data_IF_126802886120
#
_entry.id   IF_126802886120
#
_cell.length_a   1.000
_cell.length_b   1.000
_cell.length_c   1.000
_cell.angle_alpha   90.00
_cell.angle_beta   90.00
_cell.angle_gamma   90.00
#
_symmetry.space_group_name_H-M   'P 1'
#
loop_
_entity.id
_entity.type
_entity.pdbx_description
1 polymer ?
#
# COMPACT_ATOMS: atom_id res chain seq x y z
N UNK A 1 -0.39 -19.68 7.48
CA UNK A 1 -0.86 -20.59 8.14
C UNK A 1 -2.17 -20.29 8.99
N UNK A 2 -1.51 -19.48 10.36
CA UNK A 2 -3.16 -18.40 10.82
C UNK A 2 -3.95 -17.59 10.43
N UNK A 3 -3.59 -16.94 9.74
CA UNK A 3 -4.77 -16.04 9.15
C UNK A 3 -5.63 -16.81 8.21
N UNK A 4 -4.96 -17.86 7.23
CA UNK A 4 -6.17 -18.69 6.58
C UNK A 4 -6.87 -19.44 7.15
N UNK A 5 -6.11 -20.32 8.74
CA UNK A 5 -7.27 -21.01 9.25
C UNK A 5 -8.37 -20.07 9.79
N UNK A 6 -8.04 -18.75 10.19
CA UNK A 6 -9.14 -17.50 10.73
C UNK A 6 -9.73 -17.47 9.76
N UNK A 7 -9.33 -17.47 8.12
CA UNK A 7 -10.35 -17.00 7.48
C UNK A 7 -11.58 -17.87 7.47
N UNK A 8 -10.51 -19.46 7.45
CA UNK A 8 -11.25 -20.55 7.47
C UNK A 8 -12.25 -20.83 8.42
N UNK A 9 -12.57 -20.75 9.51
CA UNK A 9 -13.29 -20.44 10.70
C UNK A 9 -14.39 -19.26 10.16
N UNK A 10 -13.94 -17.85 10.00
CA UNK A 10 -15.19 -17.58 9.43
C UNK A 10 -15.77 -17.58 8.06
N UNK A 11 -15.45 -18.21 7.30
CA UNK A 11 -16.42 -18.71 6.18
C UNK A 11 -15.78 -17.69 5.31
N UNK A 12 -14.65 -17.22 5.50
CA UNK A 12 -14.11 -15.70 4.33
C UNK A 12 -13.44 -16.52 3.73
N UNK A 13 -13.81 -16.64 2.06
CA UNK A 13 -13.07 -16.85 1.01
C UNK A 13 -12.30 -15.96 0.07
N UNK A 14 -11.11 -16.11 0.06
CA UNK A 14 -10.39 -15.13 -0.81
C UNK A 14 -8.96 -16.40 -1.85
N UNK A 15 -9.15 -15.49 -2.72
CA UNK A 15 -8.09 -16.11 -4.00
C UNK A 15 -6.83 -15.39 -3.87
N UNK A 16 -6.99 -14.14 -3.00
CA UNK A 16 -5.44 -13.36 -2.97
C UNK A 16 -5.17 -12.98 -1.78
N UNK A 17 -3.86 -13.71 -1.49
CA UNK A 17 -3.41 -13.37 0.40
C UNK A 17 -1.78 -12.43 -0.54
N UNK A 18 -1.76 -11.86 1.03
CA UNK A 18 -0.81 -10.14 1.04
C UNK A 18 -1.15 -9.69 1.90
N UNK A 19 -0.39 -8.30 1.76
CA UNK A 19 -0.55 -7.13 2.91
C UNK A 19 1.00 -6.05 2.36
N UNK A 20 0.97 -6.02 4.16
CA UNK A 20 2.47 -4.65 4.02
C UNK A 20 2.96 -5.28 5.18
N UNK A 21 4.31 -4.82 5.49
CA UNK A 21 5.22 -5.27 6.34
C UNK A 21 5.42 -4.07 7.57
N UNK A 22 5.34 -4.28 8.43
CA UNK A 22 4.84 -3.18 9.75
C UNK A 22 6.47 -1.95 9.46
N UNK A 23 6.03 -0.91 9.55
CA UNK A 23 6.94 0.29 9.69
C UNK A 23 7.76 0.13 7.79
N UNK A 24 6.83 -0.47 7.12
CA UNK A 24 7.38 -0.84 5.82
C UNK A 24 8.60 -0.97 5.36
N UNK A 25 8.74 -1.90 6.47
CA UNK A 25 9.90 -2.57 6.40
C UNK A 25 10.51 -3.67 5.14
N UNK A 26 11.45 -3.45 4.20
CA UNK A 26 11.77 -4.19 3.10
C UNK A 26 13.15 -3.84 2.74
N UNK A 27 13.82 -5.48 2.69
CA UNK A 27 15.38 -5.60 2.61
C UNK A 27 15.13 -6.53 0.91
N UNK A 28 15.59 -6.27 0.15
CA UNK A 28 16.08 -6.97 -0.90
C UNK A 28 17.22 -8.17 -1.11
N UNK A 29 16.81 -9.42 -1.37
CA UNK A 29 15.94 -9.98 -1.76
C UNK A 29 15.14 -10.72 -0.73
N UNK A 30 15.83 -10.76 0.44
CA UNK A 30 14.96 -11.30 1.70
C UNK A 30 13.49 -11.14 1.71
N UNK A 31 12.80 -9.95 1.58
CA UNK A 31 12.13 -9.93 1.98
C UNK A 31 10.89 -10.52 0.57
N UNK A 32 11.59 -10.41 -0.69
CA UNK A 32 11.03 -10.73 -2.21
C UNK A 32 10.99 -13.11 -1.12
N UNK A 33 12.07 -13.53 -0.71
CA UNK A 33 12.30 -14.91 -0.55
C UNK A 33 11.21 -15.04 1.18
N UNK A 34 11.05 -14.00 1.71
CA UNK A 34 10.03 -14.09 2.95
C UNK A 34 8.61 -14.27 2.56
N UNK A 35 8.39 -13.65 1.60
CA UNK A 35 6.65 -13.18 1.23
C UNK A 35 6.64 -14.83 0.28
N UNK A 36 7.78 -15.10 -0.60
CA UNK A 36 7.08 -16.22 -1.59
C UNK A 36 7.13 -17.43 -0.64
N UNK A 37 7.96 -17.57 0.26
CA UNK A 37 7.88 -19.15 1.21
C UNK A 37 6.87 -18.89 1.90
N UNK A 38 6.18 -17.33 2.51
CA UNK A 38 4.47 -17.76 3.14
C UNK A 38 3.76 -18.19 2.39
N UNK A 39 3.96 -18.16 0.69
CA UNK A 39 2.73 -18.54 -0.03
C UNK A 39 1.70 -17.23 -0.24
N UNK A 40 2.49 -16.35 -0.32
CA UNK A 40 1.91 -14.77 -0.42
C UNK A 40 1.60 -14.20 -2.01
N UNK A 41 0.64 -13.83 -2.41
CA UNK A 41 0.55 -13.74 -3.62
C UNK A 41 0.81 -12.43 -3.97
N UNK A 42 0.50 -11.05 -3.20
CA UNK A 42 1.01 -9.80 -3.50
C UNK A 42 1.81 -9.10 -2.54
N UNK A 43 2.57 -8.33 -2.43
CA UNK A 43 3.03 -7.12 -1.16
C UNK A 43 2.69 -6.09 -1.70
N UNK A 44 2.92 -5.07 -0.72
CA UNK A 44 2.07 -3.24 -0.69
C UNK A 44 2.96 -2.48 0.17
N UNK A 45 4.18 -3.29 0.46
CA UNK A 45 5.15 -2.67 0.93
C UNK A 45 5.97 -1.40 0.71
N UNK A 46 6.11 -1.35 -0.61
CA UNK A 46 7.32 -0.53 -0.97
C UNK A 46 6.17 0.62 -1.57
N UNK A 47 6.93 1.56 -0.57
CA UNK A 47 6.52 3.07 -0.87
C UNK A 47 7.78 4.01 -0.04
N UNK A 48 7.60 5.29 -0.27
CA UNK A 48 8.67 6.32 0.53
C UNK A 48 7.68 6.92 1.83
N UNK A 49 8.64 6.47 3.01
CA UNK A 49 7.82 6.58 3.85
C UNK A 49 7.78 8.34 4.79
N UNK A 50 8.72 9.13 3.95
CA UNK A 50 8.44 11.04 3.98
C UNK A 50 7.89 11.61 2.73
N UNK A 51 7.51 10.76 1.90
CA UNK A 51 6.72 11.32 1.31
C UNK A 51 5.54 10.69 0.07
N UNK A 52 4.31 11.10 -0.13
CA UNK A 52 3.44 10.39 -1.11
C UNK A 52 3.96 10.40 -2.51
N UNK A 53 3.95 9.41 -3.16
CA UNK A 53 4.39 8.80 -4.58
C UNK A 53 4.55 7.57 -5.20
N UNK A 54 5.17 7.63 -6.88
CA UNK A 54 5.77 6.39 -6.94
C UNK A 54 7.16 5.81 -6.39
N UNK A 55 7.30 5.63 -5.68
CA UNK A 55 8.55 4.97 -5.07
C UNK A 55 8.93 3.56 -6.54
N UNK A 56 8.01 2.62 -7.18
CA UNK A 56 8.70 1.77 -7.74
C UNK A 56 8.36 2.60 -9.36
N UNK A 57 8.22 4.03 -9.36
CA UNK A 57 8.28 4.23 -10.78
C UNK A 57 7.03 3.81 -11.57
N UNK A 58 5.64 3.29 -10.72
CA UNK A 58 4.31 2.88 -11.73
C UNK A 58 3.54 2.61 -10.16
N UNK A 59 1.89 2.91 -10.68
CA UNK A 59 1.06 2.04 -9.70
C UNK A 59 0.43 1.22 -10.24
N UNK A 60 1.08 0.47 -11.42
CA UNK A 60 0.96 -0.90 -11.78
C UNK A 60 1.66 -2.26 -11.28
N UNK A 61 0.38 -2.98 -11.11
CA UNK A 61 1.17 -4.03 -10.31
C UNK A 61 2.08 -4.85 -11.48
N UNK A 62 3.07 -5.45 -10.72
CA UNK A 62 4.71 -6.49 -11.42
C UNK A 62 4.73 -7.69 -11.03
N UNK A 63 5.22 -8.50 -11.40
CA UNK A 63 5.95 -9.68 -11.00
C UNK A 63 6.95 -9.34 -10.38
N UNK A 64 7.45 -9.95 -8.66
CA UNK A 64 8.50 -9.58 -8.03
C UNK A 64 9.67 -10.07 -8.52
N UNK A 65 10.83 -9.98 -8.59
CA UNK A 65 12.31 -9.97 -9.58
C UNK A 65 13.22 -9.60 -8.32
N UNK A 66 14.34 -11.03 -8.56
CA UNK A 66 15.35 -10.88 -7.91
C UNK A 66 16.77 -10.48 -8.72
N UNK A 67 17.41 -9.61 -9.18
CA UNK A 67 18.20 -9.48 -10.26
C UNK A 67 19.58 -10.14 -10.13
N UNK A 68 19.46 -10.45 -8.68
CA UNK A 68 21.31 -11.12 -8.29
C UNK A 68 20.87 -12.32 -8.96
N UNK A 69 20.12 -12.88 -8.38
CA UNK A 69 19.32 -14.39 -8.94
C UNK A 69 19.34 -14.83 -10.32
N UNK A 70 18.83 -13.87 -10.90
CA UNK A 70 17.97 -13.44 -12.46
C UNK A 70 16.50 -14.66 -12.08
N UNK A 71 15.91 -13.98 -11.05
CA UNK A 71 14.91 -15.20 -10.40
C UNK A 71 13.51 -14.29 -10.36
N UNK A 72 12.39 -14.78 -11.31
CA UNK A 72 11.06 -14.00 -11.03
C UNK A 72 10.15 -15.17 -9.92
N UNK A 73 9.55 -14.19 -9.15
CA UNK A 73 8.65 -15.17 -8.23
C UNK A 73 6.95 -15.08 -8.58
N UNK A 74 6.31 -15.84 -8.03
CA UNK A 74 4.86 -16.18 -8.36
C UNK A 74 4.19 -14.73 -7.49
N UNK A 75 5.16 -14.14 -6.38
CA UNK A 75 4.65 -12.84 -5.84
C UNK A 75 4.58 -12.21 -6.94
N UNK A 76 3.33 -11.11 -6.73
CA UNK A 76 3.43 -9.37 -7.04
C UNK A 76 3.41 -8.37 -6.08
N UNK A 77 4.20 -7.28 -6.60
CA UNK A 77 4.35 -6.26 -6.28
C UNK A 77 3.58 -5.16 -6.28
N UNK A 78 2.59 -4.64 -5.80
CA UNK A 78 1.21 -4.19 -5.75
C UNK A 78 2.13 -2.57 -4.84
N UNK A 79 2.15 -1.43 -5.96
CA UNK A 79 2.92 -0.47 -5.39
C UNK A 79 2.17 0.65 -4.56
N UNK A 80 2.42 0.89 -3.11
CA UNK A 80 2.26 1.62 -2.73
C UNK A 80 2.36 2.99 -2.86
N UNK A 81 1.13 3.86 -3.34
CA UNK A 81 1.07 5.21 -3.91
C UNK A 81 0.75 6.44 -2.74
N UNK A 82 0.56 6.26 -1.67
CA UNK A 82 -0.25 7.24 -0.57
C UNK A 82 -0.55 6.44 0.77
N UNK A 83 0.35 7.03 1.87
CA UNK A 83 0.23 6.80 3.36
C UNK A 83 -0.35 7.79 4.24
N UNK A 84 -1.77 7.87 4.26
CA UNK A 84 -2.06 8.93 5.66
C UNK A 84 -0.99 9.62 6.62
N UNK A 85 -0.62 9.09 7.10
CA UNK A 85 0.81 8.83 8.21
C UNK A 85 1.75 9.99 7.23
N UNK A 86 2.19 9.36 6.41
CA UNK A 86 2.98 10.31 5.55
C UNK A 86 2.51 11.47 4.80
N UNK A 87 1.30 11.92 4.64
CA UNK A 87 0.81 12.90 3.88
C UNK A 87 0.71 14.25 5.22
N UNK A 88 -0.48 13.63 5.68
CA UNK A 88 -1.24 14.64 7.34
C UNK A 88 0.14 14.61 8.13
N UNK A 89 0.77 13.37 8.53
CA UNK A 89 1.93 13.38 9.89
C UNK A 89 3.37 14.61 9.76
N UNK A 90 2.93 15.66 10.83
CA UNK A 90 4.20 16.39 11.10
C UNK A 90 5.18 16.42 10.86
N UNK A 91 5.99 15.19 11.00
CA UNK A 91 7.30 14.62 11.15
C UNK A 91 7.93 13.66 9.14
N UNK A 92 6.53 14.25 8.30
CA UNK A 92 6.83 13.73 7.09
C UNK A 92 6.51 15.18 6.34
N UNK A 93 5.12 14.88 5.46
CA UNK A 93 4.80 16.08 4.57
C UNK A 93 4.07 17.23 5.31
N UNK A 94 3.64 16.85 6.32
CA UNK A 94 2.92 17.80 7.67
C UNK A 94 2.08 18.71 7.19
N UNK A 95 1.40 18.10 6.50
CA UNK A 95 0.08 18.77 5.69
C UNK A 95 -1.29 18.98 6.69
N UNK A 96 -1.18 17.90 7.46
CA UNK A 96 -2.48 18.26 8.42
C UNK A 96 -3.62 17.51 7.93
N UNK A 97 -4.60 17.69 8.28
CA UNK A 97 -6.19 17.54 7.84
C UNK A 97 -7.08 18.82 7.20
N UNK A 98 -5.85 19.05 6.32
CA UNK A 98 -6.09 20.24 5.34
C UNK A 98 -6.69 20.28 3.85
N UNK A 99 -7.44 21.18 3.13
CA UNK A 99 -7.56 20.67 1.70
C UNK A 99 -6.29 20.56 0.75
N UNK A 100 -4.98 21.49 1.34
CA UNK A 100 -3.98 20.74 0.63
C UNK A 100 -3.45 18.99 0.67
N UNK A 101 -3.69 18.97 2.24
CA UNK A 101 -3.63 17.05 2.54
C UNK A 101 -4.78 16.48 1.13
N UNK A 102 -5.66 16.76 0.99
CA UNK A 102 -6.99 16.28 0.28
C UNK A 102 -6.36 15.82 -1.28
N UNK A 103 -5.91 17.67 -1.78
CA UNK A 103 -5.65 18.09 -3.15
C UNK A 103 -4.13 17.04 -3.20
N UNK A 104 -3.44 16.97 -2.14
CA UNK A 104 -2.02 15.87 -2.94
C UNK A 104 -2.57 14.61 -3.24
N UNK A 105 -3.43 14.13 -2.07
CA UNK A 105 -4.19 12.44 -1.99
C UNK A 105 -4.86 12.64 -3.98
N UNK A 106 -5.25 13.92 -4.11
CA UNK A 106 -6.57 13.48 -5.41
C UNK A 106 -5.42 13.37 -6.60
N UNK A 107 -4.69 13.94 -6.77
CA UNK A 107 -3.48 14.45 -7.40
C UNK A 107 -2.56 13.19 -7.95
N UNK A 108 -2.38 12.26 -6.46
CA UNK A 108 -1.96 10.90 -6.78
C UNK A 108 -2.64 10.35 -7.57
N UNK A 109 -4.10 10.00 -6.87
CA UNK A 109 -4.98 9.25 -7.48
C UNK A 109 -5.28 9.25 -9.18
N UNK A 110 -5.47 10.85 -9.36
CA UNK A 110 -5.52 11.07 -10.92
C UNK A 110 -4.37 10.59 -11.52
N UNK A 111 -3.11 10.62 -11.25
CA UNK A 111 -2.00 10.58 -12.13
C UNK A 111 -1.98 9.14 -12.02
N UNK A 112 -2.53 8.00 -11.11
CA UNK A 112 -2.85 6.65 -11.85
C UNK A 112 -4.14 6.61 -12.21
N UNK A 113 -5.20 7.12 -12.38
CA UNK A 113 -5.89 7.04 -13.74
C UNK A 113 -5.82 7.52 -14.86
N UNK A 114 -5.02 8.86 -14.61
CA UNK A 114 -4.25 9.23 -16.45
C UNK A 114 -3.77 7.91 -17.05
N UNK A 115 -3.03 6.87 -16.70
CA UNK A 115 -1.92 5.13 -16.70
C UNK A 115 -2.83 4.77 -16.92
N UNK A 116 -4.19 4.56 -16.05
CA UNK A 116 -5.26 3.44 -16.17
C UNK A 116 -4.43 2.39 -15.21
N UNK A 117 -3.96 2.77 -14.03
CA UNK A 117 -3.00 2.19 -13.30
C UNK A 117 -4.26 1.76 -11.56
N UNK A 118 -3.57 1.55 -10.56
CA UNK A 118 -4.12 1.53 -9.44
C UNK A 118 -4.04 2.14 -8.41
N UNK A 119 -4.56 3.39 -7.64
CA UNK A 119 -4.29 4.15 -6.60
C UNK A 119 -4.24 3.10 -5.36
N UNK A 120 -3.20 3.03 -4.67
CA UNK A 120 -3.23 2.34 -3.52
C UNK A 120 -2.69 3.23 -2.61
N UNK A 121 -3.75 3.09 -1.43
CA UNK A 121 -3.60 4.31 -0.15
C UNK A 121 -3.73 3.01 0.74
N UNK A 122 -2.79 3.29 2.15
CA UNK A 122 -2.78 2.72 3.59
C UNK A 122 -3.66 3.30 4.29
N UNK A 123 -4.30 3.51 5.20
CA UNK A 123 -4.82 4.19 6.25
C UNK A 123 -5.55 3.44 7.03
N UNK A 124 -4.80 3.90 8.45
CA UNK A 124 -4.81 3.06 9.66
C UNK A 124 -6.06 3.05 10.30
N UNK A 125 -6.40 2.22 10.95
CA UNK A 125 -7.87 1.83 11.36
C UNK A 125 -7.78 2.85 12.56
N UNK A 126 -6.84 3.25 13.83
CA UNK A 126 -6.97 4.32 14.60
C UNK A 126 -7.50 5.59 14.53
N UNK A 127 -6.98 5.72 12.54
CA UNK A 127 -7.75 7.30 11.89
C UNK A 127 -9.00 7.17 11.64
N UNK A 128 -10.03 6.23 12.04
CA UNK A 128 -11.32 6.01 12.02
C UNK A 128 -11.86 6.40 13.22
N UNK A 129 -11.51 6.30 14.20
CA UNK A 129 -12.10 7.21 15.57
C UNK A 129 -12.17 8.58 15.72
N UNK A 130 -11.70 9.27 14.69
CA UNK A 130 -11.51 10.67 13.93
C UNK A 130 -12.28 11.48 13.19
N UNK A 131 -13.72 12.21 13.26
CA UNK A 131 -14.64 12.19 12.66
C UNK A 131 -13.81 13.36 11.44
N UNK A 132 -13.04 13.88 11.50
CA UNK A 132 -12.31 14.78 10.11
C UNK A 132 -11.53 14.25 9.53
N UNK A 133 -10.67 12.81 10.09
CA UNK A 133 -10.16 11.90 9.35
C UNK A 133 -11.25 10.58 8.41
N UNK A 134 -12.01 10.18 8.91
CA UNK A 134 -13.07 9.90 8.23
C UNK A 134 -13.83 10.73 6.97
N UNK A 135 -14.06 11.72 7.21
CA UNK A 135 -14.30 13.00 6.20
C UNK A 135 -13.50 12.70 4.81
N UNK A 136 -12.05 13.02 5.35
CA UNK A 136 -10.71 13.05 4.27
C UNK A 136 -10.48 11.68 3.64
N UNK A 137 -10.86 10.47 3.98
CA UNK A 137 -10.65 9.36 4.07
C UNK A 137 -12.30 9.10 2.43
N UNK A 138 -13.20 9.26 3.20
CA UNK A 138 -13.81 9.14 2.30
C UNK A 138 -13.99 10.32 1.00
N UNK A 139 -13.73 11.30 0.80
CA UNK A 139 -13.77 12.71 0.27
C UNK A 139 -12.58 11.90 -1.08
N UNK A 140 -11.63 11.25 -0.43
CA UNK A 140 -10.39 10.35 -1.19
C UNK A 140 -10.90 9.05 -2.13
N UNK A 141 -11.68 8.71 -0.95
CA UNK A 141 -12.22 7.46 -1.80
C UNK A 141 -13.71 7.41 -3.25
N UNK A 142 -14.09 8.28 -2.48
CA UNK A 142 -15.42 8.63 -3.45
C UNK A 142 -15.18 9.54 -4.71
N UNK A 143 -14.07 10.13 -4.35
CA UNK A 143 -13.37 10.74 -5.65
C UNK A 143 -12.68 9.95 -6.87
#
# INVERSE_FOLDING_TARGET
>A
AHLRHVCDEEGIQQSEWGGRMHYLRWKTPTSLYGWEQAGMTYDSTLSYADHAGFRCGTCHEYPAFDPAASTCFNLRIRPLVAMEGTVIGKDYMGLGLTPSALEKFLQLKQACRNVEGKFTLLWHPPRFENQQECEMYEAIVKA
#
